data_IF_701731753825
#
_entry.id   IF_701731753825
#
_cell.length_a   1.000
_cell.length_b   1.000
_cell.length_c   1.000
_cell.angle_alpha   90.00
_cell.angle_beta   90.00
_cell.angle_gamma   90.00
#
_symmetry.space_group_name_H-M   'P 1'
#
loop_
_entity.id
_entity.type
_entity.pdbx_description
1 polymer ?
#
# COMPACT_ATOMS: atom_id res chain seq x y z
N UNK A 1 -14.98 32.55 33.30
CA UNK A 1 -14.55 33.64 32.05
C UNK A 1 -14.10 32.51 30.98
N UNK A 2 -13.21 31.57 31.21
CA UNK A 2 -12.90 30.37 30.13
C UNK A 2 -13.74 29.55 29.47
N UNK A 3 -14.27 28.91 30.66
CA UNK A 3 -15.72 28.28 29.90
C UNK A 3 -16.42 28.81 29.01
N UNK A 4 -17.27 29.60 29.38
CA UNK A 4 -17.94 30.32 28.72
C UNK A 4 -17.53 30.29 27.48
N UNK A 5 -16.28 30.97 26.80
CA UNK A 5 -16.06 31.40 25.67
C UNK A 5 -15.70 30.11 25.15
N UNK A 6 -15.73 28.72 25.49
CA UNK A 6 -15.99 27.90 24.70
C UNK A 6 -17.22 27.06 24.56
N UNK A 7 -18.25 27.39 25.24
CA UNK A 7 -19.71 27.17 25.06
C UNK A 7 -20.29 27.87 24.27
N UNK A 8 -19.65 29.34 24.39
CA UNK A 8 -20.34 30.47 23.16
C UNK A 8 -19.63 30.07 21.19
N UNK A 9 -18.58 29.44 21.49
CA UNK A 9 -17.80 29.13 20.38
C UNK A 9 -18.53 27.14 19.96
N UNK A 10 -18.57 26.72 21.08
CA UNK A 10 -19.70 25.52 20.22
C UNK A 10 -20.86 25.49 19.79
N UNK A 11 -21.55 26.62 20.61
CA UNK A 11 -23.05 26.63 19.92
C UNK A 11 -23.07 27.67 18.98
N UNK A 12 -22.46 28.04 18.49
CA UNK A 12 -22.12 29.07 17.39
C UNK A 12 -21.93 27.89 15.99
N UNK A 13 -20.64 27.36 16.32
CA UNK A 13 -20.86 26.05 15.29
C UNK A 13 -21.73 25.29 15.15
N UNK A 14 -22.55 24.89 16.05
CA UNK A 14 -23.29 23.87 15.21
C UNK A 14 -24.70 24.98 14.92
N UNK A 15 -24.91 25.86 15.03
CA UNK A 15 -25.72 27.22 13.78
C UNK A 15 -25.25 27.18 12.76
N UNK A 16 -23.66 27.06 12.21
CA UNK A 16 -23.52 27.01 11.02
C UNK A 16 -23.42 26.07 10.08
N UNK A 17 -23.12 24.64 11.18
CA UNK A 17 -23.00 23.24 10.20
C UNK A 17 -25.00 22.96 9.83
N UNK A 18 -25.96 23.52 10.66
CA UNK A 18 -27.05 23.49 10.55
C UNK A 18 -27.27 24.48 9.00
N UNK A 19 -26.73 25.27 9.27
CA UNK A 19 -27.59 26.14 8.07
C UNK A 19 -26.95 25.59 6.37
N UNK A 20 -25.46 25.07 6.94
CA UNK A 20 -24.64 24.64 5.56
C UNK A 20 -25.61 23.54 5.03
N UNK A 21 -26.06 22.69 5.79
CA UNK A 21 -27.08 21.68 5.50
C UNK A 21 -28.29 21.70 4.73
N UNK A 22 -29.02 22.98 5.19
CA UNK A 22 -30.28 23.35 4.54
C UNK A 22 -29.87 23.81 3.40
N UNK A 23 -28.79 24.26 2.87
CA UNK A 23 -28.01 25.10 1.38
C UNK A 23 -27.80 24.08 0.64
N UNK A 24 -27.37 23.41 1.21
CA UNK A 24 -26.93 21.79 0.20
C UNK A 24 -28.13 20.86 0.27
N UNK A 25 -29.38 20.92 0.82
CA UNK A 25 -30.74 20.30 0.63
C UNK A 25 -31.83 21.08 -0.56
N UNK A 26 -31.27 22.35 -0.36
CA UNK A 26 -32.39 23.10 -1.14
C UNK A 26 -32.13 23.05 -2.94
N UNK A 27 -30.81 23.05 -3.00
CA UNK A 27 -30.23 22.77 -4.50
C UNK A 27 -30.40 21.38 -5.17
N UNK A 28 -30.99 21.10 -4.36
CA UNK A 28 -31.36 19.26 -4.85
C UNK A 28 -32.44 19.29 -5.80
N UNK A 29 -33.81 19.98 -5.98
CA UNK A 29 -34.70 20.03 -6.35
C UNK A 29 -35.14 20.71 -7.55
N UNK A 30 -34.18 21.46 -8.38
CA UNK A 30 -34.52 21.95 -9.90
C UNK A 30 -34.07 21.01 -10.77
N UNK A 31 -34.89 19.47 -11.64
CA UNK A 31 -34.40 19.41 -12.99
C UNK A 31 -35.14 18.63 -12.77
N UNK A 32 -36.59 18.50 -13.28
CA UNK A 32 -37.77 18.18 -14.08
C UNK A 32 -37.70 18.70 -15.61
N UNK A 33 -37.77 17.62 -16.37
CA UNK A 33 -38.15 18.18 -17.75
C UNK A 33 -37.40 17.62 -18.62
N UNK A 34 -38.23 16.53 -19.39
CA UNK A 34 -38.53 16.47 -20.82
C UNK A 34 -38.03 14.92 -21.14
N UNK A 35 -39.33 14.12 -21.12
CA UNK A 35 -39.89 13.08 -21.96
C UNK A 35 -39.88 13.95 -23.68
N UNK A 36 -38.89 13.19 -24.24
CA UNK A 36 -38.98 13.49 -25.95
C UNK A 36 -39.32 11.74 -26.98
N UNK A 37 -40.26 11.35 -27.21
CA UNK A 37 -40.84 10.66 -27.93
C UNK A 37 -39.47 9.81 -29.36
N UNK A 38 -39.71 8.45 -28.75
CA UNK A 38 -39.51 7.28 -29.77
C UNK A 38 -40.51 7.24 -31.01
N UNK A 39 -40.10 7.70 -32.22
CA UNK A 39 -39.94 7.81 -33.77
C UNK A 39 -40.16 6.17 -33.84
N UNK A 40 -40.45 5.50 -34.66
CA UNK A 40 -39.96 4.16 -35.40
C UNK A 40 -39.47 4.31 -36.65
N UNK A 41 -38.22 3.15 -36.56
CA UNK A 41 -37.61 3.34 -37.77
C UNK A 41 -37.84 2.77 -38.83
N UNK A 42 -37.99 3.51 -40.58
CA UNK A 42 -38.33 2.64 -41.35
C UNK A 42 -37.70 1.54 -41.80
N UNK A 43 -38.50 0.35 -42.06
CA UNK A 43 -37.40 -0.68 -42.80
C UNK A 43 -36.90 -0.53 -44.01
N UNK A 44 -36.15 -1.13 -44.23
CA UNK A 44 -35.63 -0.70 -45.95
C UNK A 44 -35.82 -2.16 -46.84
N UNK A 45 -36.13 -1.28 -48.29
CA UNK A 45 -36.84 -1.97 -49.08
C UNK A 45 -35.86 -2.52 -49.69
N UNK A 46 -36.16 -4.56 -50.47
CA UNK A 46 -35.67 -5.29 -50.80
C UNK A 46 -34.70 -5.20 -51.81
N UNK A 47 -33.44 -4.86 -51.63
CA UNK A 47 -32.45 -5.12 -53.32
C UNK A 47 -31.86 -5.56 -53.91
N UNK A 48 -32.52 -5.49 -55.21
CA UNK A 48 -32.40 -5.81 -56.39
C UNK A 48 -31.20 -6.65 -56.88
N UNK A 49 -31.69 -8.35 -57.12
CA UNK A 49 -29.88 -9.11 -57.69
C UNK A 49 -29.98 -8.52 -58.89
N UNK A 50 -28.65 -8.19 -59.25
CA UNK A 50 -27.69 -8.08 -60.46
C UNK A 50 -27.24 -8.99 -61.09
N UNK A 51 -27.46 -8.86 -62.56
CA UNK A 51 -27.21 -10.06 -63.46
C UNK A 51 -25.94 -10.45 -63.67
N UNK A 52 -26.07 -12.24 -64.29
CA UNK A 52 -24.50 -12.01 -64.57
C UNK A 52 -23.86 -11.90 -65.44
N UNK A 53 -22.35 -11.20 -64.61
CA UNK A 53 -21.30 -10.94 -65.44
C UNK A 53 -20.56 -12.20 -66.50
N UNK A 54 -20.34 -12.04 -67.46
CA UNK A 54 -19.46 -12.47 -68.59
C UNK A 54 -18.22 -12.81 -67.88
N UNK A 55 -17.99 -14.70 -68.78
CA UNK A 55 -17.03 -14.65 -68.51
C UNK A 55 -15.21 -13.92 -68.94
N UNK A 56 -14.38 -13.71 -67.69
CA UNK A 56 -13.19 -13.46 -68.44
C UNK A 56 -12.44 -14.70 -69.33
N UNK A 57 -11.85 -13.86 -70.47
CA UNK A 57 -11.08 -14.19 -71.48
C UNK A 57 -9.73 -14.71 -70.91
N UNK A 58 -9.22 -15.54 -70.92
CA UNK A 58 -7.93 -15.84 -70.46
C UNK A 58 -6.59 -14.91 -70.86
N UNK A 59 -5.94 -14.45 -70.86
CA UNK A 59 -4.50 -13.69 -70.95
C UNK A 59 -3.42 -14.71 -70.89
N UNK A 60 -2.42 -14.97 -70.97
CA UNK A 60 -1.39 -15.63 -71.48
C UNK A 60 -0.74 -15.12 -69.76
N UNK A 61 -0.06 -16.30 -69.10
CA UNK A 61 0.41 -15.85 -67.80
C UNK A 61 2.05 -14.99 -68.40
N UNK A 62 2.23 -14.44 -67.06
CA UNK A 62 3.67 -13.53 -67.60
C UNK A 62 4.40 -14.48 -66.68
N UNK A 63 5.56 -14.99 -67.14
CA UNK A 63 7.25 -15.71 -66.12
C UNK A 63 7.25 -15.28 -65.07
N UNK A 64 7.73 -15.86 -63.94
CA UNK A 64 7.61 -15.52 -62.74
C UNK A 64 8.40 -15.14 -62.37
N UNK A 65 8.81 -13.52 -62.00
CA UNK A 65 10.04 -12.46 -61.55
C UNK A 65 10.62 -13.17 -60.16
N UNK A 66 11.90 -13.55 -60.99
CA UNK A 66 12.54 -13.86 -59.89
C UNK A 66 12.22 -13.13 -58.01
N UNK A 67 11.92 -14.15 -57.07
CA UNK A 67 11.28 -13.73 -55.44
C UNK A 67 12.73 -13.35 -55.23
N UNK A 68 12.08 -11.83 -54.47
CA UNK A 68 13.45 -10.83 -54.01
C UNK A 68 14.17 -11.74 -52.50
N UNK A 69 15.32 -11.53 -52.97
CA UNK A 69 16.16 -11.93 -51.66
C UNK A 69 15.28 -11.66 -50.22
N UNK A 70 15.37 -12.54 -49.31
CA UNK A 70 14.60 -12.40 -47.81
C UNK A 70 15.60 -11.09 -47.21
N UNK A 71 14.83 -10.08 -47.10
CA UNK A 71 14.92 -8.98 -46.49
C UNK A 71 15.75 -9.39 -44.73
N UNK A 72 17.20 -9.18 -44.43
CA UNK A 72 17.50 -9.49 -43.49
C UNK A 72 16.99 -9.47 -41.84
N UNK A 73 16.85 -10.03 -41.30
CA UNK A 73 15.41 -10.05 -40.18
C UNK A 73 16.10 -9.15 -39.44
N UNK A 74 15.45 -8.51 -38.83
CA UNK A 74 15.69 -7.24 -37.93
C UNK A 74 16.50 -7.58 -36.88
N UNK A 75 17.64 -7.08 -36.07
CA UNK A 75 18.50 -7.26 -34.96
C UNK A 75 17.71 -7.68 -33.81
N UNK A 76 17.23 -8.14 -32.56
CA UNK A 76 16.37 -8.19 -31.57
C UNK A 76 16.29 -7.00 -31.10
N UNK A 77 15.26 -6.07 -30.80
CA UNK A 77 15.36 -4.98 -30.20
C UNK A 77 16.16 -5.70 -29.05
N UNK A 78 16.33 -4.76 -28.22
CA UNK A 78 17.60 -5.22 -27.02
C UNK A 78 15.45 -5.02 -25.58
N UNK A 79 15.94 -6.13 -25.13
CA UNK A 79 14.34 -6.45 -24.11
C UNK A 79 14.72 -4.86 -23.31
N UNK A 80 13.49 -4.28 -23.22
CA UNK A 80 13.53 -3.15 -22.04
C UNK A 80 14.33 -3.43 -20.76
N UNK A 81 15.34 -2.80 -20.13
CA UNK A 81 15.41 -3.02 -19.03
C UNK A 81 14.78 -2.69 -17.81
N UNK A 82 14.12 -3.88 -16.87
CA UNK A 82 13.43 -3.63 -15.99
C UNK A 82 13.94 -2.10 -15.36
N UNK A 83 12.69 -1.53 -14.34
CA UNK A 83 12.93 -0.58 -13.72
C UNK A 83 13.75 -0.71 -12.11
N UNK A 84 14.86 -0.49 -12.05
CA UNK A 84 14.84 -1.19 -10.32
C UNK A 84 14.34 -0.13 -9.57
N UNK A 85 13.14 -0.10 -8.52
CA UNK A 85 12.69 0.96 -7.63
C UNK A 85 12.95 0.24 -6.23
N UNK A 86 13.95 0.99 -5.66
CA UNK A 86 14.03 0.74 -4.27
C UNK A 86 13.40 1.58 -3.48
N UNK A 87 12.89 1.28 -2.28
CA UNK A 87 12.19 2.22 -1.19
C UNK A 87 12.92 1.79 0.02
N UNK A 88 13.75 2.85 0.53
CA UNK A 88 13.93 3.02 2.18
C UNK A 88 12.99 3.51 3.19
N UNK A 89 12.67 3.46 4.16
CA UNK A 89 11.88 3.63 4.97
C UNK A 89 12.33 4.08 6.18
N UNK A 90 12.38 5.78 6.55
CA UNK A 90 12.83 6.36 7.30
C UNK A 90 11.84 6.66 8.49
N UNK A 91 12.18 6.42 9.52
CA UNK A 91 11.72 6.46 11.04
C UNK A 91 12.16 7.95 11.60
N UNK A 92 10.77 8.52 11.78
CA UNK A 92 10.95 9.51 12.99
C UNK A 92 10.69 9.28 14.09
N UNK A 93 10.98 9.61 15.28
CA UNK A 93 10.68 9.66 16.76
C UNK A 93 11.01 10.99 17.85
N UNK A 94 9.41 11.41 18.04
CA UNK A 94 9.54 12.51 18.60
C UNK A 94 9.08 11.92 19.97
N UNK A 95 9.12 12.68 21.51
CA UNK A 95 8.63 12.23 22.68
C UNK A 95 8.43 13.66 23.29
N UNK A 96 7.36 13.38 24.35
CA UNK A 96 7.51 14.62 25.26
C UNK A 96 7.71 14.49 26.65
N UNK A 97 8.19 14.70 27.49
CA UNK A 97 8.45 14.55 28.99
C UNK A 97 7.30 15.40 29.53
N UNK A 98 6.79 14.95 31.00
CA UNK A 98 5.89 15.87 31.80
C UNK A 98 6.55 17.45 31.84
N UNK A 99 5.44 18.32 31.76
CA UNK A 99 5.92 19.80 31.91
C UNK A 99 6.34 19.96 33.38
N UNK A 100 6.75 19.60 34.71
CA UNK A 100 6.38 19.57 35.71
C UNK A 100 8.36 19.10 36.10
N UNK A 101 8.01 17.39 36.01
CA UNK A 101 9.32 16.98 36.60
C UNK A 101 10.33 16.39 35.23
N UNK A 102 9.81 16.76 34.36
CA UNK A 102 10.60 16.59 33.26
C UNK A 102 11.26 14.63 33.34
N UNK A 103 10.39 13.83 33.97
CA UNK A 103 10.90 12.43 34.46
C UNK A 103 9.55 11.11 33.94
N UNK A 104 8.33 11.68 33.41
CA UNK A 104 7.43 11.02 32.86
C UNK A 104 7.42 11.36 31.49
N UNK A 105 7.63 10.47 30.17
CA UNK A 105 6.63 10.61 29.18
C UNK A 105 5.30 10.28 29.05
N UNK A 106 4.93 11.45 28.87
CA UNK A 106 3.36 11.90 28.15
C UNK A 106 3.12 11.48 26.75
N UNK A 107 4.12 11.41 25.81
CA UNK A 107 3.53 11.35 24.64
C UNK A 107 4.74 10.79 23.42
N UNK A 108 4.90 9.55 23.21
CA UNK A 108 5.08 9.42 21.87
C UNK A 108 4.54 9.46 20.60
N UNK A 109 5.52 10.27 19.59
CA UNK A 109 4.82 10.54 18.34
C UNK A 109 5.79 10.18 16.97
N UNK A 110 5.64 8.90 16.48
CA UNK A 110 6.34 8.47 15.47
C UNK A 110 5.70 8.17 14.00
N UNK A 111 6.74 8.09 12.88
CA UNK A 111 5.95 8.31 11.73
C UNK A 111 7.25 7.61 10.90
N UNK A 112 6.90 6.88 10.21
CA UNK A 112 7.29 6.27 9.08
C UNK A 112 7.27 6.90 7.72
N UNK A 113 8.47 7.72 6.63
CA UNK A 113 8.38 8.22 5.64
C UNK A 113 9.12 7.83 4.61
N UNK A 114 8.71 6.42 3.81
CA UNK A 114 9.37 5.72 2.53
C UNK A 114 10.06 7.00 1.84
N UNK A 115 11.20 6.45 0.77
CA UNK A 115 11.83 7.28 0.28
C UNK A 115 12.00 6.20 -1.06
N UNK A 116 11.55 6.86 -2.32
CA UNK A 116 11.84 6.03 -3.14
C UNK A 116 12.58 6.30 -4.32
N UNK A 117 13.32 5.35 -4.89
CA UNK A 117 14.61 5.81 -6.02
C UNK A 117 14.89 5.39 -7.29
N UNK A 118 14.71 5.66 -8.16
CA UNK A 118 14.72 4.74 -9.69
C UNK A 118 15.56 5.43 -9.91
N UNK A 119 16.66 4.81 -10.34
CA UNK A 119 17.86 5.19 -11.60
C UNK A 119 17.51 5.64 -12.54
N UNK A 120 16.90 4.95 -13.65
CA UNK A 120 16.48 4.98 -14.86
C UNK A 120 15.22 6.67 -14.86
N UNK A 121 14.67 6.30 -13.92
CA UNK A 121 13.16 7.32 -14.01
C UNK A 121 13.47 8.79 -12.67
N UNK A 122 14.27 8.76 -12.49
CA UNK A 122 14.76 9.99 -11.06
C UNK A 122 13.06 10.76 -11.28
N UNK A 123 12.47 11.41 -12.40
CA UNK A 123 11.26 12.02 -12.51
C UNK A 123 9.80 11.69 -11.86
N UNK A 124 9.88 10.78 -12.45
CA UNK A 124 8.49 9.62 -11.49
C UNK A 124 9.09 9.58 -9.54
N UNK A 125 10.10 9.13 -9.77
CA UNK A 125 10.52 8.85 -8.06
C UNK A 125 10.74 9.93 -7.24
N UNK A 126 11.19 11.54 -8.01
CA UNK A 126 10.50 12.71 -7.71
C UNK A 126 9.15 13.03 -7.13
N UNK A 127 8.13 12.74 -7.42
CA UNK A 127 7.06 12.79 -7.56
C UNK A 127 6.57 12.19 -6.73
N UNK A 128 6.51 11.03 -6.86
CA UNK A 128 6.27 10.05 -5.87
C UNK A 128 6.82 10.25 -4.14
N UNK A 129 7.96 11.09 -4.41
CA UNK A 129 8.20 11.08 -2.98
C UNK A 129 8.27 12.47 -2.66
N UNK A 130 7.25 13.68 -3.66
CA UNK A 130 6.65 14.69 -3.10
C UNK A 130 5.13 14.53 -2.68
N UNK A 131 4.98 13.37 -3.01
CA UNK A 131 3.81 13.25 -2.42
C UNK A 131 3.43 12.52 -1.19
N UNK A 132 4.33 12.23 -1.03
CA UNK A 132 4.93 11.12 0.26
C UNK A 132 5.31 12.16 1.09
N UNK A 133 6.19 12.93 0.99
CA UNK A 133 6.26 13.95 2.17
C UNK A 133 5.57 15.10 2.37
N UNK A 134 4.12 15.34 1.42
CA UNK A 134 2.94 15.76 1.60
C UNK A 134 2.00 15.16 2.59
N UNK A 135 1.77 13.73 2.63
CA UNK A 135 1.23 12.84 3.27
C UNK A 135 1.96 12.72 4.48
N UNK A 136 3.02 12.87 4.83
CA UNK A 136 3.85 13.10 6.32
C UNK A 136 3.71 14.55 7.48
N UNK A 137 4.03 15.40 6.13
CA UNK A 137 3.89 16.52 6.71
C UNK A 137 2.11 16.60 7.26
N UNK A 138 1.08 16.16 6.39
CA UNK A 138 -0.05 16.17 6.92
C UNK A 138 -0.40 15.35 8.08
N UNK A 139 0.32 14.14 8.54
CA UNK A 139 0.22 13.45 9.20
C UNK A 139 0.72 14.43 10.74
N UNK A 140 2.01 15.10 10.62
CA UNK A 140 2.36 15.89 11.90
C UNK A 140 1.74 16.54 11.98
N UNK A 141 1.21 17.90 11.15
CA UNK A 141 0.43 18.86 11.49
C UNK A 141 -1.27 18.40 12.07
N UNK A 142 -1.73 17.42 11.84
CA UNK A 142 -3.05 16.73 12.10
C UNK A 142 -3.68 17.27 10.80
N UNK A 143 -3.21 17.23 9.57
CA UNK A 143 -4.42 17.69 8.71
C UNK A 143 -4.52 16.57 8.04
N UNK A 144 -4.42 15.20 8.02
CA UNK A 144 -4.29 14.08 7.31
C UNK A 144 -5.75 13.77 7.41
N UNK A 145 -6.95 13.96 8.40
CA UNK A 145 -8.24 13.26 8.76
C UNK A 145 -9.09 14.44 8.83
N UNK A 146 -8.91 15.85 8.31
CA UNK A 146 -9.78 16.31 8.34
C UNK A 146 -9.63 16.99 10.26
N UNK A 147 -10.30 18.37 10.02
CA UNK A 147 -9.70 18.97 11.65
C UNK A 147 -10.77 19.02 13.17
N UNK A 148 -11.20 17.33 12.95
CA UNK A 148 -12.25 16.79 14.23
C UNK A 148 -11.46 15.96 15.14
N UNK A 149 -10.07 15.69 14.97
CA UNK A 149 -9.71 14.87 16.17
C UNK A 149 -8.50 15.65 16.74
N UNK A 150 -7.47 16.36 16.16
CA UNK A 150 -6.45 17.05 17.07
C UNK A 150 -5.18 16.31 16.98
N UNK A 151 -5.02 15.34 16.03
CA UNK A 151 -4.13 13.85 15.95
C UNK A 151 -2.84 14.70 15.26
N UNK A 152 -2.44 16.06 15.09
CA UNK A 152 -1.00 16.34 15.08
C UNK A 152 -0.15 16.77 16.39
N UNK A 153 1.35 16.63 15.85
CA UNK A 153 1.97 16.26 17.05
C UNK A 153 1.65 17.49 18.07
N UNK A 154 1.69 18.59 17.78
CA UNK A 154 1.16 20.04 18.73
C UNK A 154 -0.08 19.53 19.40
N UNK A 155 -0.45 19.65 18.40
CA UNK A 155 -2.25 19.23 19.17
C UNK A 155 -2.13 18.00 20.59
N UNK A 156 -1.57 16.80 19.74
CA UNK A 156 -1.19 15.82 21.05
C UNK A 156 -0.41 16.45 22.17
N UNK A 157 0.64 17.24 22.05
CA UNK A 157 1.49 17.46 22.89
C UNK A 157 0.31 18.53 23.95
N UNK A 158 0.13 19.20 23.40
CA UNK A 158 -0.99 20.34 24.42
C UNK A 158 -2.43 19.47 25.06
N UNK A 159 -2.77 17.86 24.13
CA UNK A 159 -3.67 17.44 24.97
C UNK A 159 -3.08 16.40 26.42
N UNK A 160 -1.78 15.74 25.54
CA UNK A 160 -0.93 15.34 27.01
C UNK A 160 -0.15 16.18 28.07
N UNK A 161 0.29 17.31 27.65
CA UNK A 161 0.29 18.63 28.94
C UNK A 161 -0.87 18.48 29.76
N UNK A 162 -2.06 18.96 28.95
CA UNK A 162 -3.73 19.11 29.76
C UNK A 162 -3.53 17.93 30.58
N UNK A 163 -3.44 16.90 30.26
CA UNK A 163 -4.54 15.85 30.84
C UNK A 163 -3.37 15.68 32.43
N UNK A 164 -2.33 15.35 31.77
CA UNK A 164 -0.76 15.47 33.12
C UNK A 164 -1.30 16.26 33.96
N UNK A 165 -1.09 17.37 33.98
CA UNK A 165 -1.44 18.62 34.68
C UNK A 165 -3.24 18.31 35.50
N UNK A 166 -3.84 17.98 35.19
CA UNK A 166 -4.91 17.30 35.56
C UNK A 166 -5.32 16.45 36.61
N UNK A 167 -4.58 15.56 35.84
CA UNK A 167 -3.87 13.81 36.98
C UNK A 167 -3.47 14.24 37.93
N UNK A 168 -2.29 15.51 37.98
CA UNK A 168 -1.63 15.78 39.38
C UNK A 168 -2.38 16.83 40.26
N UNK A 169 -3.47 17.67 39.39
CA UNK A 169 -4.37 17.95 40.34
C UNK A 169 -5.47 17.75 40.86
N UNK A 170 -5.89 16.77 40.47
CA UNK A 170 -6.88 15.46 40.89
C UNK A 170 -6.17 14.43 41.84
N UNK A 171 -4.85 14.32 42.20
CA UNK A 171 -4.60 13.37 43.14
C UNK A 171 -4.36 12.19 42.67
N UNK A 172 -4.15 11.61 41.58
CA UNK A 172 -3.81 10.50 40.71
C UNK A 172 -2.38 9.88 41.16
N UNK A 173 -2.65 8.86 41.82
CA UNK A 173 -1.43 8.05 42.23
C UNK A 173 -0.26 7.90 41.35
N UNK A 174 -0.81 8.17 39.77
CA UNK A 174 0.60 7.96 38.64
C UNK A 174 0.10 8.76 37.84
N UNK A 175 0.30 9.94 37.69
CA UNK A 175 -0.01 10.57 37.06
C UNK A 175 0.69 10.74 35.39
N UNK A 176 0.30 10.57 34.24
CA UNK A 176 1.54 10.54 33.35
C UNK A 176 1.00 9.69 32.24
N UNK A 177 -0.72 9.44 31.95
CA UNK A 177 -0.93 7.98 30.87
C UNK A 177 -0.27 8.98 29.39
N UNK A 178 0.28 8.05 28.75
CA UNK A 178 1.07 7.96 27.73
C UNK A 178 -0.18 8.04 26.52
N UNK A 179 0.31 9.40 26.07
CA UNK A 179 -0.01 9.23 24.86
C UNK A 179 0.35 9.22 23.53
N UNK A 180 -0.20 8.27 22.96
CA UNK A 180 0.62 7.74 21.46
C UNK A 180 0.31 7.98 19.84
N UNK A 181 0.73 8.26 19.02
CA UNK A 181 0.50 8.80 17.61
C UNK A 181 1.60 7.62 16.91
N UNK A 182 1.14 6.49 16.00
CA UNK A 182 2.14 5.98 15.17
C UNK A 182 2.05 5.32 13.52
N UNK A 183 2.49 6.06 13.29
CA UNK A 183 1.99 5.73 11.29
C UNK A 183 3.21 4.76 11.25
N UNK A 184 3.02 3.94 10.59
CA UNK A 184 3.48 2.70 9.77
C UNK A 184 3.52 2.77 8.50
N UNK A 185 4.36 2.68 7.70
CA UNK A 185 4.55 2.33 6.27
C UNK A 185 4.53 0.82 5.80
N UNK A 186 4.09 0.89 4.74
CA UNK A 186 4.73 -1.00 4.33
C UNK A 186 4.34 -0.92 3.25
N UNK A 187 5.21 -1.24 1.79
CA UNK A 187 5.52 -1.53 0.64
C UNK A 187 4.96 -3.00 0.19
N UNK A 188 3.63 -2.64 -0.15
CA UNK A 188 2.41 -3.98 -0.05
C UNK A 188 3.14 -5.13 -2.11
N UNK A 189 3.36 -4.00 -2.96
CA UNK A 189 3.97 -4.60 -4.24
C UNK A 189 4.90 -3.61 -4.99
N UNK A 190 5.81 -4.08 -5.43
CA UNK A 190 7.17 -3.63 -5.49
C UNK A 190 7.56 -4.05 -6.73
N UNK A 191 6.93 -4.03 -8.18
CA UNK A 191 7.10 -4.95 -9.60
C UNK A 191 7.84 -4.20 -10.60
N UNK A 192 8.39 -2.96 -10.49
CA UNK A 192 8.87 -1.72 -11.20
C UNK A 192 7.53 -1.46 -12.56
N UNK A 193 6.63 -1.86 -12.11
CA UNK A 193 4.94 -1.22 -12.87
C UNK A 193 3.89 -0.86 -12.15
N UNK A 194 3.34 -1.24 -10.98
CA UNK A 194 2.97 -0.59 -9.61
C UNK A 194 4.01 -0.53 -8.51
N UNK A 195 3.85 0.42 -7.57
CA UNK A 195 4.42 0.70 -6.49
C UNK A 195 3.54 1.10 -5.32
N UNK A 196 2.59 0.12 -4.23
CA UNK A 196 1.82 0.02 -3.50
C UNK A 196 2.20 0.23 -2.41
N UNK A 197 1.97 1.53 -1.71
CA UNK A 197 1.94 1.37 -0.41
C UNK A 197 0.70 1.22 0.51
N UNK A 198 0.93 0.55 1.88
CA UNK A 198 -0.20 0.29 2.87
C UNK A 198 0.40 1.74 4.15
N UNK A 199 -0.55 2.58 4.27
CA UNK A 199 -0.63 3.25 5.39
C UNK A 199 -1.39 2.68 7.09
N UNK A 200 -0.26 2.56 8.30
CA UNK A 200 -1.60 2.73 9.04
C UNK A 200 -1.29 3.55 10.44
N UNK A 201 -2.42 4.39 10.67
CA UNK A 201 -1.83 5.37 11.20
C UNK A 201 -2.88 5.16 12.56
N UNK A 202 -1.61 5.05 13.73
CA UNK A 202 -2.28 4.12 15.27
C UNK A 202 -2.46 5.94 16.03
N UNK A 203 -3.11 5.93 16.63
CA UNK A 203 -3.33 6.99 17.72
C UNK A 203 -4.11 6.22 19.01
N UNK A 204 -2.85 6.83 19.83
CA UNK A 204 -4.05 6.50 21.49
C UNK A 204 -4.23 8.15 22.46
N UNK A 205 -5.01 8.38 22.66
CA UNK A 205 -5.11 9.96 23.21
C UNK A 205 -5.99 9.54 24.92
N UNK A 206 -5.64 8.87 25.30
CA UNK A 206 -6.09 8.12 26.41
C UNK A 206 -7.84 7.42 26.33
N UNK A 207 -8.22 6.85 27.53
CA UNK A 207 -9.41 5.50 27.51
C UNK A 207 -8.67 4.59 27.03
N UNK A 208 -10.17 3.45 27.06
CA UNK A 208 -9.72 2.17 26.83
C UNK A 208 -9.04 1.38 25.89
N UNK A 209 -8.72 1.99 25.19
CA UNK A 209 -8.33 1.86 23.71
C UNK A 209 -7.72 2.85 22.51
N UNK A 210 -6.74 2.60 21.71
CA UNK A 210 -6.48 3.59 20.56
C UNK A 210 -7.49 3.24 19.31
N UNK A 211 -6.90 3.70 18.44
CA UNK A 211 -7.55 3.86 16.82
C UNK A 211 -6.80 3.64 16.03
N UNK A 212 -6.98 3.15 15.06
CA UNK A 212 -6.24 2.65 13.82
C UNK A 212 -7.13 3.24 12.16
N UNK A 213 -6.36 3.79 11.76
CA UNK A 213 -6.87 4.51 10.39
C UNK A 213 -5.82 3.88 9.16
N UNK A 214 -6.18 3.21 8.69
CA UNK A 214 -5.72 2.78 7.33
C UNK A 214 -5.99 3.68 6.07
N UNK A 215 -4.56 3.69 5.31
CA UNK A 215 -4.83 4.32 3.88
C UNK A 215 -3.75 3.52 2.84
N UNK A 216 -4.50 3.67 1.80
CA UNK A 216 -3.55 3.35 0.65
C UNK A 216 -2.88 3.26 -0.53
N UNK A 217 -1.96 3.54 -1.00
CA UNK A 217 -1.56 4.51 -2.39
C UNK A 217 -0.76 4.18 -3.39
N UNK A 218 -1.32 3.45 -4.64
CA UNK A 218 -0.53 2.93 -5.63
C UNK A 218 -0.29 4.05 -6.78
N UNK A 219 1.22 4.03 -7.15
CA UNK A 219 1.61 4.87 -7.99
C UNK A 219 2.01 3.65 -9.62
N UNK A 220 2.13 4.62 -10.61
CA UNK A 220 2.57 3.87 -11.70
C UNK A 220 3.65 4.67 -12.36
N UNK A 221 4.51 3.27 -11.63
CA UNK A 221 6.44 3.64 -11.86
C UNK A 221 7.02 4.20 -13.04
N UNK A 222 6.27 4.11 -14.10
CA UNK A 222 6.93 4.64 -15.36
C UNK A 222 6.11 6.19 -15.36
N UNK A 223 5.44 6.87 -14.79
CA UNK A 223 5.22 8.16 -14.90
C UNK A 223 5.58 8.83 -13.41
N UNK A 224 5.30 8.12 -12.10
CA UNK A 224 5.14 8.40 -10.85
C UNK A 224 3.82 9.53 -10.53
N UNK A 225 2.80 8.97 -11.33
CA UNK A 225 1.70 9.22 -10.71
C UNK A 225 0.95 8.45 -10.00
N UNK A 226 -0.09 9.73 -9.18
CA UNK A 226 -1.05 8.22 -8.32
C UNK A 226 -2.43 7.79 -9.34
N UNK A 227 -2.19 6.07 -8.88
CA UNK A 227 -3.14 5.39 -9.33
C UNK A 227 -4.67 5.49 -8.41
N UNK A 228 -5.53 5.57 -9.44
CA UNK A 228 -7.54 5.29 -9.21
C UNK A 228 -7.53 4.73 -9.79
N UNK A 229 -9.02 4.47 -9.35
CA UNK A 229 -10.14 3.58 -9.79
C UNK A 229 -10.41 3.82 -11.26
N UNK A 230 -10.51 5.14 -11.52
CA UNK A 230 -10.67 5.78 -12.72
C UNK A 230 -9.52 5.34 -13.89
N UNK A 231 -8.27 5.32 -13.36
CA UNK A 231 -6.89 5.12 -14.02
C UNK A 231 -6.69 3.86 -14.78
N UNK A 232 -7.05 3.09 -13.46
CA UNK A 232 -6.34 1.54 -13.35
C UNK A 232 -7.65 0.81 -14.32
N UNK A 233 -8.90 1.20 -14.92
CA UNK A 233 -9.97 0.33 -15.14
C UNK A 233 -10.31 1.09 -16.67
N UNK A 234 -10.73 0.23 -16.75
CA UNK A 234 -11.58 0.67 -18.52
C UNK A 234 -12.81 1.62 -18.04
N UNK A 235 -13.81 1.05 -17.40
CA UNK A 235 -15.22 1.51 -17.02
C UNK A 235 -15.22 1.84 -15.35
N UNK A 236 -14.85 2.72 -14.57
CA UNK A 236 -14.63 2.94 -12.82
C UNK A 236 -16.05 2.38 -12.70
N UNK A 237 -16.84 2.52 -12.65
CA UNK A 237 -18.32 2.32 -11.95
C UNK A 237 -18.73 1.07 -12.07
N UNK A 238 -18.76 0.52 -13.48
CA UNK A 238 -18.81 -1.12 -13.52
C UNK A 238 -17.18 -1.86 -12.49
N UNK A 239 -16.33 -1.29 -12.98
CA UNK A 239 -15.42 -1.91 -12.18
C UNK A 239 -15.59 -1.68 -10.39
N UNK A 240 -16.47 -0.62 -9.62
CA UNK A 240 -16.72 -0.81 -8.54
C UNK A 240 -17.32 -1.45 -8.13
N UNK A 241 -18.40 -1.67 -9.32
CA UNK A 241 -19.67 -2.82 -8.50
C UNK A 241 -19.04 -4.08 -8.78
N UNK A 242 -18.85 -4.55 -9.40
CA UNK A 242 -17.92 -5.63 -9.54
C UNK A 242 -16.60 -6.35 -8.28
N UNK A 243 -15.83 -5.20 -8.01
CA UNK A 243 -15.52 -5.15 -6.60
C UNK A 243 -15.94 -5.24 -5.42
N UNK A 244 -17.42 -4.78 -5.02
CA UNK A 244 -18.36 -4.32 -4.46
C UNK A 244 -18.96 -5.88 -4.11
N UNK A 245 -19.68 -6.45 -5.74
CA UNK A 245 -19.85 -7.39 -5.73
C UNK A 245 -19.00 -8.98 -5.30
N UNK A 246 -18.06 -9.33 -5.69
CA UNK A 246 -17.03 -10.20 -4.79
C UNK A 246 -17.40 -9.94 -3.49
N UNK A 247 -16.74 -8.60 -3.32
CA UNK A 247 -16.86 -8.92 -1.38
C UNK A 247 -17.81 -9.26 -0.73
N UNK A 248 -19.45 -8.91 -1.67
CA UNK A 248 -20.50 -9.74 -0.43
C UNK A 248 -20.68 -11.04 -1.22
N UNK A 249 -20.14 -11.60 -2.08
CA UNK A 249 -19.65 -13.07 -2.66
C UNK A 249 -19.15 -13.89 -1.09
N UNK A 250 -17.98 -12.94 -0.51
CA UNK A 250 -17.07 -13.50 0.55
C UNK A 250 -17.73 -13.73 1.65
N UNK A 251 -18.00 -12.62 2.11
CA UNK A 251 -19.26 -12.59 3.11
C UNK A 251 -19.72 -13.62 3.44
N UNK A 252 -21.04 -13.78 2.07
CA UNK A 252 -22.01 -14.71 2.32
C UNK A 252 -21.27 -16.07 2.27
N UNK A 253 -19.95 -16.08 1.94
CA UNK A 253 -19.75 -17.56 1.79
C UNK A 253 -18.43 -17.93 3.43
N UNK A 254 -18.34 -16.97 3.92
CA UNK A 254 -17.41 -16.67 4.98
C UNK A 254 -18.08 -17.02 6.46
N UNK A 255 -17.99 -17.51 7.28
CA UNK A 255 -19.02 -17.54 8.82
C UNK A 255 -18.24 -16.60 9.47
N UNK A 256 -16.91 -16.42 9.54
CA UNK A 256 -15.64 -16.34 9.74
C UNK A 256 -16.17 -14.69 9.65
N UNK A 257 -16.04 -14.08 8.56
CA UNK A 257 -16.39 -12.63 8.12
C UNK A 257 -17.60 -11.93 8.54
N UNK A 258 -19.24 -13.19 8.46
CA UNK A 258 -20.38 -12.80 9.32
C UNK A 258 -20.40 -12.59 10.50
N UNK A 259 -19.35 -13.02 11.21
CA UNK A 259 -19.32 -12.91 12.66
C UNK A 259 -18.64 -11.43 12.66
N UNK A 260 -17.48 -11.44 12.46
CA UNK A 260 -16.85 -9.72 12.27
C UNK A 260 -17.53 -8.77 11.80
N UNK A 261 -18.45 -8.99 10.62
CA UNK A 261 -19.54 -7.80 10.61
C UNK A 261 -20.42 -7.19 11.46
N UNK A 262 -20.43 -6.29 12.01
CA UNK A 262 -21.13 -5.55 12.93
C UNK A 262 -21.57 -4.10 12.08
N UNK A 263 -22.76 -4.14 11.48
CA UNK A 263 -23.26 -2.96 10.57
C UNK A 263 -24.49 -2.30 11.46
N UNK A 264 -24.29 -1.31 12.05
CA UNK A 264 -24.86 -0.91 13.27
C UNK A 264 -26.35 -0.21 12.25
N UNK A 265 -26.57 0.20 11.02
CA UNK A 265 -27.56 1.02 10.40
C UNK A 265 -27.97 0.62 9.14
N UNK A 266 -26.62 -0.12 8.21
CA UNK A 266 -26.89 0.25 6.85
C UNK A 266 -26.99 -1.52 6.67
N UNK A 267 -27.84 -1.91 5.12
CA UNK A 267 -27.74 -2.99 4.61
C UNK A 267 -26.07 -3.28 4.38
N UNK A 268 -25.85 -4.54 4.21
CA UNK A 268 -24.45 -5.27 3.80
C UNK A 268 -23.81 -4.45 2.19
N UNK A 269 -24.91 -4.62 1.16
CA UNK A 269 -24.15 -4.14 -0.02
C UNK A 269 -23.91 -2.90 -0.04
N UNK A 270 -24.79 -1.94 0.57
CA UNK A 270 -24.46 -0.43 0.96
C UNK A 270 -23.47 -0.31 1.44
N UNK A 271 -23.17 -0.87 2.53
CA UNK A 271 -21.43 -1.11 3.50
C UNK A 271 -20.49 -1.29 2.54
N UNK A 272 -20.19 -2.42 2.24
CA UNK A 272 -19.09 -2.65 1.10
C UNK A 272 -19.08 -2.10 -0.02
N UNK A 273 -19.93 -1.51 -0.68
CA UNK A 273 -19.71 -0.70 -2.05
C UNK A 273 -19.59 0.67 -1.57
N UNK A 274 -19.44 1.53 -0.06
CA UNK A 274 -18.87 2.54 0.64
C UNK A 274 -17.30 2.13 0.98
N UNK A 275 -17.06 0.74 0.77
CA UNK A 275 -15.65 0.90 0.89
C UNK A 275 -14.62 0.58 -0.52
N UNK A 276 -15.26 0.82 -1.39
CA UNK A 276 -14.37 1.21 -2.95
C UNK A 276 -14.60 2.72 -2.98
N UNK A 277 -13.53 3.19 -2.66
CA UNK A 277 -13.16 4.02 -2.50
C UNK A 277 -11.40 4.45 -2.79
N UNK A 278 -10.81 5.57 -2.83
CA UNK A 278 -9.45 6.17 -3.44
C UNK A 278 -9.19 6.06 -1.79
N UNK A 279 -7.84 5.54 -1.93
CA UNK A 279 -7.54 5.48 -0.06
C UNK A 279 -7.38 4.30 0.63
N UNK A 280 -8.46 3.23 -0.05
CA UNK A 280 -9.05 2.41 0.82
C UNK A 280 -8.87 1.01 -0.08
N UNK A 281 -8.14 1.31 -0.96
CA UNK A 281 -7.57 -0.02 -1.57
C UNK A 281 -6.16 -0.33 -2.17
N UNK A 282 -5.12 -0.91 -2.78
CA UNK A 282 -4.40 -1.30 -3.46
C UNK A 282 -3.73 -2.45 -3.89
N UNK A 283 -2.86 -2.64 -4.62
CA UNK A 283 -2.95 -3.78 -5.62
C UNK A 283 -1.92 -4.01 -4.96
N UNK A 284 -2.02 -5.53 -4.55
CA UNK A 284 -0.68 -6.65 -4.29
C UNK A 284 -0.68 -7.48 -5.27
N UNK A 285 -0.22 -8.40 -5.29
CA UNK A 285 0.56 -9.15 -6.70
C UNK A 285 -0.34 -10.07 -6.95
N UNK A 286 -1.09 -10.88 -6.34
CA UNK A 286 -2.27 -11.70 -6.86
C UNK A 286 -3.88 -11.38 -6.92
N UNK A 287 -4.07 -9.84 -6.23
CA UNK A 287 -5.54 -9.29 -5.96
C UNK A 287 -4.95 -7.46 -5.71
N UNK A 288 -6.54 -7.50 -6.30
CA UNK A 288 -7.00 -5.91 -5.59
C UNK A 288 -7.29 -6.35 -3.80
N UNK A 289 -6.79 -5.50 -2.67
CA UNK A 289 -7.17 -5.79 -1.45
C UNK A 289 -7.79 -4.38 -1.61
N UNK A 290 -8.81 -4.48 -0.65
CA UNK A 290 -10.22 -3.37 0.07
C UNK A 290 -10.19 -3.70 1.39
N UNK A 291 -9.94 -2.72 1.86
CA UNK A 291 -10.14 -2.55 3.46
C UNK A 291 -10.97 -1.33 4.54
N UNK A 292 -11.56 -1.57 5.53
CA UNK A 292 -12.51 -0.78 6.04
C UNK A 292 -11.56 -0.21 7.13
N UNK A 293 -11.76 0.97 7.75
CA UNK A 293 -11.38 1.54 8.68
C UNK A 293 -11.76 1.13 9.79
N UNK A 294 -11.58 1.11 11.33
CA UNK A 294 -11.44 1.05 12.62
C UNK A 294 -13.12 1.02 12.98
N UNK A 295 -14.20 0.50 13.37
CA UNK A 295 -15.43 0.77 13.25
C UNK A 295 -16.52 1.02 11.98
N UNK A 296 -15.78 1.24 10.82
CA UNK A 296 -16.63 1.33 9.38
C UNK A 296 -17.42 0.09 9.17
N UNK A 297 -17.40 -1.25 9.12
CA UNK A 297 -17.84 -2.14 9.23
C UNK A 297 -18.11 -3.39 10.47
N UNK A 298 -16.54 -3.34 11.39
CA UNK A 298 -16.92 -4.01 12.53
C UNK A 298 -16.66 -3.26 13.48
N UNK A 299 -16.61 -3.80 14.87
CA UNK A 299 -16.36 -3.23 16.26
C UNK A 299 -14.74 -3.37 16.26
N UNK A 300 -14.27 -2.16 17.31
CA UNK A 300 -12.92 -2.49 17.77
C UNK A 300 -12.23 -3.83 18.03
N UNK A 301 -13.18 -4.54 18.58
CA UNK A 301 -12.82 -6.11 18.79
C UNK A 301 -12.23 -6.87 17.89
N UNK A 302 -13.39 -6.28 16.52
CA UNK A 302 -13.07 -7.41 15.68
C UNK A 302 -11.58 -6.80 14.56
N UNK A 303 -11.14 -5.53 14.86
CA UNK A 303 -10.38 -4.28 14.25
C UNK A 303 -10.87 -4.25 12.67
N UNK A 304 -10.17 -3.44 11.73
CA UNK A 304 -10.44 -3.64 10.19
C UNK A 304 -10.46 -4.84 9.62
N UNK A 305 -11.06 -4.55 8.79
CA UNK A 305 -11.77 -6.06 7.59
C UNK A 305 -11.04 -5.59 6.23
N UNK A 306 -10.13 -6.77 5.77
CA UNK A 306 -9.38 -6.31 4.55
C UNK A 306 -9.77 -7.55 3.45
N UNK A 307 -10.48 -7.09 2.35
CA UNK A 307 -10.97 -8.05 1.44
C UNK A 307 -10.06 -8.31 0.27
N UNK A 308 -9.99 -9.68 0.18
CA UNK A 308 -8.29 -10.13 -1.21
C UNK A 308 -9.54 -10.48 -2.19
N UNK A 309 -9.78 -9.76 -3.42
CA UNK A 309 -9.86 -9.50 -4.48
C UNK A 309 -9.06 -10.14 -5.95
N UNK A 310 -9.13 -11.51 -6.02
CA UNK A 310 -8.45 -12.01 -7.23
C UNK A 310 -8.75 -11.16 -8.28
N UNK A 311 -7.03 -11.13 -9.24
CA UNK A 311 -7.41 -10.62 -10.24
C UNK A 311 -8.37 -10.95 -11.66
N UNK A 312 -8.50 -12.55 -11.36
CA UNK A 312 -9.13 -13.43 -12.41
C UNK A 312 -10.62 -13.05 -12.12
N UNK A 313 -11.19 -12.87 -10.81
CA UNK A 313 -12.57 -11.91 -10.83
C UNK A 313 -12.99 -10.89 -11.17
N UNK A 314 -11.72 -10.29 -11.38
CA UNK A 314 -12.08 -8.89 -11.93
C UNK A 314 -11.55 -8.34 -12.69
N UNK A 315 -10.42 -9.18 -13.79
CA UNK A 315 -9.65 -8.81 -15.47
C UNK A 315 -9.99 -8.14 -16.04
N UNK A 316 -11.64 -8.49 -16.37
CA UNK A 316 -12.22 -7.61 -17.97
C UNK A 316 -12.19 -6.40 -17.19
N UNK A 317 -12.14 -5.91 -16.20
CA UNK A 317 -12.62 -4.13 -15.76
C UNK A 317 -11.12 -3.63 -15.58
N UNK A 318 -9.95 -4.47 -15.46
CA UNK A 318 -8.76 -3.51 -15.42
C UNK A 318 -7.82 -3.61 -16.41
N UNK A 319 -7.19 -2.59 -16.14
CA UNK A 319 -6.50 -2.37 -17.44
C UNK A 319 -5.08 -3.54 -17.53
N UNK A 320 -4.58 -3.90 -18.49
CA UNK A 320 -4.03 -5.52 -18.27
C UNK A 320 -2.47 -5.45 -17.95
N UNK A 321 -2.36 -3.89 -18.22
CA UNK A 321 -0.34 -3.50 -17.62
C UNK A 321 -0.38 -3.91 -16.17
N UNK A 322 -1.57 -3.06 -15.40
CA UNK A 322 -1.72 -3.27 -14.16
C UNK A 322 -2.05 -4.88 -13.70
N UNK A 323 -1.61 -5.59 -14.28
CA UNK A 323 -1.73 -7.42 -13.81
C UNK A 323 -0.58 -7.44 -13.27
N UNK A 324 -0.07 -8.30 -12.29
CA UNK A 324 1.46 -8.60 -12.02
C UNK A 324 1.30 -9.99 -13.05
N UNK A 325 2.50 -10.14 -13.41
CA UNK A 325 3.06 -11.09 -13.75
C UNK A 325 4.44 -11.88 -12.96
N UNK A 326 3.69 -13.18 -12.74
CA UNK A 326 5.04 -14.60 -11.91
C UNK A 326 6.01 -14.14 -12.26
N UNK A 327 7.00 -13.84 -11.29
CA UNK A 327 8.40 -14.05 -11.80
C UNK A 327 8.55 -15.46 -12.34
N UNK A 328 9.65 -15.34 -13.12
CA UNK A 328 10.26 -16.50 -14.06
C UNK A 328 11.61 -17.18 -13.30
N UNK A 329 11.95 -18.54 -12.85
CA UNK A 329 13.28 -18.66 -12.56
C UNK A 329 13.94 -19.09 -11.38
N UNK A 330 14.74 -19.79 -10.71
CA UNK A 330 14.79 -20.17 -9.60
C UNK A 330 15.76 -18.97 -8.82
N UNK A 331 15.83 -18.69 -7.78
CA UNK A 331 16.36 -17.69 -6.89
C UNK A 331 16.66 -18.39 -5.87
N UNK A 332 18.47 -17.66 -5.20
CA UNK A 332 18.43 -17.99 -3.56
C UNK A 332 19.50 -16.76 -3.28
N UNK A 333 19.27 -16.53 -2.08
CA UNK A 333 19.80 -15.57 -1.58
C UNK A 333 21.01 -16.44 -0.69
N UNK A 334 22.07 -15.78 -0.80
CA UNK A 334 22.97 -16.13 0.16
C UNK A 334 23.70 -14.77 0.96
N UNK A 335 24.24 -14.43 2.14
CA UNK A 335 25.19 -13.91 2.83
C UNK A 335 26.74 -13.77 2.85
N UNK A 336 27.57 -12.82 2.77
CA UNK A 336 28.79 -12.90 2.83
C UNK A 336 29.50 -11.51 3.39
N UNK A 337 30.44 -11.95 4.37
CA UNK A 337 31.48 -11.02 4.98
C UNK A 337 31.21 -9.77 4.40
N UNK A 338 31.69 -8.74 4.73
CA UNK A 338 31.89 -7.47 4.25
C UNK A 338 33.64 -7.44 2.96
N UNK A 339 34.45 -8.70 3.30
CA UNK A 339 36.23 -8.45 2.65
C UNK A 339 35.22 -9.01 1.82
N UNK A 340 34.55 -9.86 1.36
CA UNK A 340 34.12 -10.73 -0.01
C UNK A 340 33.66 -10.67 -0.73
N UNK A 341 33.06 -8.93 -1.06
CA UNK A 341 32.44 -8.47 -2.05
C UNK A 341 33.19 -7.58 -3.39
N UNK A 342 34.07 -6.98 -2.21
CA UNK A 342 35.39 -6.40 -2.97
C UNK A 342 36.04 -6.87 -4.30
N UNK A 343 36.09 -8.68 -4.40
CA UNK A 343 37.29 -9.08 -5.19
C UNK A 343 35.60 -9.77 -6.41
N UNK A 344 34.13 -9.62 -6.06
CA UNK A 344 33.39 -10.09 -7.08
C UNK A 344 32.47 -9.10 -7.61
N UNK A 345 33.02 -8.14 -8.00
CA UNK A 345 32.47 -7.10 -8.79
C UNK A 345 30.82 -7.17 -8.94
N UNK A 346 30.23 -6.96 -7.47
CA UNK A 346 28.58 -6.85 -7.17
C UNK A 346 28.67 -5.53 -7.31
N UNK A 347 27.72 -4.73 -7.64
CA UNK A 347 27.33 -3.72 -6.98
C UNK A 347 26.36 -3.58 -5.78
N UNK A 348 27.09 -2.94 -5.06
CA UNK A 348 25.52 -2.40 -3.83
C UNK A 348 24.79 -1.11 -4.19
N UNK A 349 23.27 -1.82 -3.98
CA UNK A 349 22.33 -1.40 -4.51
C UNK A 349 21.79 -0.28 -3.27
N UNK A 350 21.70 -0.47 -1.69
CA UNK A 350 21.51 0.09 -0.50
C UNK A 350 22.50 -0.45 0.37
N UNK A 351 22.22 0.48 1.56
CA UNK A 351 22.39 0.00 2.55
C UNK A 351 21.32 0.13 3.76
N UNK A 352 21.43 -1.00 4.36
CA UNK A 352 20.00 -1.26 5.64
C UNK A 352 20.37 -1.31 7.20
N UNK A 353 20.23 -0.67 8.07
CA UNK A 353 20.32 -0.71 9.06
C UNK A 353 18.94 -1.16 10.19
N UNK A 354 19.58 -2.36 10.71
CA UNK A 354 18.76 -3.28 11.67
C UNK A 354 19.22 -2.77 13.59
N UNK A 355 18.46 -1.93 13.94
CA UNK A 355 19.08 -1.54 15.40
C UNK A 355 20.94 -0.74 15.59
N UNK A 356 21.23 -1.71 16.48
CA UNK A 356 22.32 -0.44 16.90
C UNK A 356 23.45 -1.20 15.51
N UNK A 357 23.23 -1.86 14.95
CA UNK A 357 23.90 -2.53 13.92
C UNK A 357 25.65 -2.65 14.21
N UNK A 358 25.87 -3.64 14.52
CA UNK A 358 27.30 -3.57 15.18
C UNK A 358 27.97 -4.66 14.21
N UNK A 359 27.17 -5.36 13.28
CA UNK A 359 27.95 -6.57 12.03
C UNK A 359 27.72 -6.17 11.02
N UNK A 360 28.47 -6.28 9.58
CA UNK A 360 27.80 -5.73 8.41
C UNK A 360 28.15 -7.06 7.83
N UNK A 361 27.18 -7.08 6.72
CA UNK A 361 27.07 -8.09 5.97
C UNK A 361 26.17 -7.89 4.55
N UNK A 362 26.13 -8.53 3.77
CA UNK A 362 25.69 -8.59 1.99
C UNK A 362 25.11 -9.77 2.23
N UNK A 363 23.31 -9.40 1.93
CA UNK A 363 22.40 -10.27 1.28
C UNK A 363 22.92 -10.08 -0.17
N UNK A 364 23.04 -11.24 -0.93
CA UNK A 364 23.15 -11.33 -2.44
C UNK A 364 21.93 -12.16 -3.24
N UNK A 365 21.34 -11.46 -4.08
CA UNK A 365 20.96 -12.69 -5.13
C UNK A 365 21.37 -13.67 -5.66
N UNK A 366 21.27 -14.71 -6.20
CA UNK A 366 21.85 -15.84 -7.33
C UNK A 366 20.88 -15.34 -8.33
N UNK A 367 20.81 -14.75 -8.82
CA UNK A 367 19.83 -15.17 -10.00
C UNK A 367 19.04 -13.38 -10.02
N UNK A 368 18.19 -13.98 -10.94
CA UNK A 368 16.94 -12.28 -10.65
C UNK A 368 15.98 -12.64 -9.83
N UNK A 369 16.08 -11.85 -8.93
CA UNK A 369 14.98 -12.02 -7.28
C UNK A 369 14.14 -10.66 -7.71
N UNK A 370 12.76 -10.91 -7.22
CA UNK A 370 11.52 -9.95 -7.73
C UNK A 370 11.35 -9.38 -6.10
N UNK A 371 10.36 -8.11 -5.86
CA UNK A 371 9.91 -7.98 -4.92
C UNK A 371 10.55 -8.34 -3.55
N UNK A 372 11.93 -8.11 -3.88
CA UNK A 372 12.50 -8.24 -2.11
C UNK A 372 12.37 -7.14 -1.46
N UNK A 373 12.05 -7.50 -0.42
CA UNK A 373 11.84 -7.07 1.07
C UNK A 373 13.00 -7.32 2.50
N UNK A 374 13.29 -5.91 3.11
CA UNK A 374 13.47 -6.40 4.81
C UNK A 374 12.75 -5.89 5.67
N UNK A 375 12.71 -6.77 6.28
CA UNK A 375 11.32 -6.37 7.56
C UNK A 375 12.21 -6.92 8.93
N UNK A 376 12.00 -6.02 9.78
CA UNK A 376 12.91 -5.96 11.47
C UNK A 376 11.41 -7.07 12.09
N UNK A 377 11.92 -7.70 12.33
CA UNK A 377 11.43 -8.52 13.53
C UNK A 377 11.55 -8.82 15.20
N UNK A 378 10.86 -9.30 15.75
CA UNK A 378 10.66 -9.31 17.14
C UNK A 378 10.39 -11.23 17.72
N UNK A 379 10.45 -11.45 18.49
CA UNK A 379 10.26 -12.49 19.45
C UNK A 379 9.66 -12.59 20.62
N UNK A 380 8.60 -12.84 20.54
CA UNK A 380 7.38 -12.62 22.03
C UNK A 380 6.56 -14.14 22.03
N UNK A 381 6.92 -15.14 22.16
CA UNK A 381 6.28 -16.71 21.83
C UNK A 381 5.92 -16.49 20.63
N UNK A 382 6.52 -15.72 19.37
CA UNK A 382 5.99 -15.90 17.94
C UNK A 382 7.19 -15.17 17.30
N UNK A 383 7.66 -14.88 16.45
CA UNK A 383 7.83 -14.54 15.64
C UNK A 383 7.19 -13.22 14.97
N UNK A 384 7.13 -11.68 15.25
CA UNK A 384 6.35 -10.58 14.46
C UNK A 384 7.20 -9.17 13.83
N UNK A 385 6.66 -9.21 12.42
CA UNK A 385 7.52 -8.06 11.93
C UNK A 385 6.97 -6.70 12.47
N UNK A 386 8.13 -5.84 13.04
CA UNK A 386 8.01 -4.95 13.86
C UNK A 386 8.31 -3.66 12.55
N UNK A 387 8.45 -3.77 11.51
CA UNK A 387 8.72 -2.54 10.79
C UNK A 387 9.66 -2.78 9.35
N UNK A 388 9.06 -2.51 8.54
CA UNK A 388 9.50 -2.79 6.90
C UNK A 388 10.84 -1.47 7.05
N UNK A 389 11.74 -1.92 6.46
CA UNK A 389 12.76 -0.95 6.44
C UNK A 389 12.82 -0.77 4.84
N UNK A 390 13.11 -1.76 4.02
CA UNK A 390 13.34 -1.46 2.55
C UNK A 390 12.52 -2.59 1.51
N UNK A 391 12.85 -2.26 0.71
CA UNK A 391 12.27 -3.17 -0.48
C UNK A 391 12.45 -2.58 -1.73
N UNK A 392 13.37 -3.64 -3.01
CA UNK A 392 13.23 -3.72 -4.51
C UNK A 392 12.58 -4.05 -5.33
N UNK A 393 12.37 -3.53 -6.17
CA UNK A 393 11.62 -4.31 -7.50
C UNK A 393 12.13 -5.54 -7.96
N UNK A 394 13.32 -5.36 -8.21
CA UNK A 394 14.48 -6.89 -8.75
C UNK A 394 16.03 -6.15 -8.33
N UNK A 395 16.22 -7.59 -8.26
CA UNK A 395 17.92 -7.80 -7.67
C UNK A 395 18.14 -8.96 -8.74
N UNK A 396 19.17 -8.50 -8.91
CA UNK A 396 19.94 -9.23 -9.90
C UNK A 396 21.72 -9.16 -10.44
N UNK A 397 22.50 -9.97 -9.67
CA UNK A 397 24.22 -9.82 -9.51
C UNK A 397 24.51 -8.29 -8.65
N UNK A 398 23.45 -7.95 -7.84
CA UNK A 398 23.74 -6.85 -6.88
C UNK A 398 23.35 -7.22 -5.04
N UNK A 399 24.06 -6.53 -4.14
CA UNK A 399 23.65 -6.61 -3.16
C UNK A 399 23.19 -5.48 -2.28
N UNK A 400 22.37 -5.65 -1.21
CA UNK A 400 22.12 -5.28 -0.40
C UNK A 400 23.27 -4.70 0.73
N UNK A 401 23.89 -3.84 1.61
CA UNK A 401 24.52 -4.14 2.62
C UNK A 401 23.61 -4.03 3.97
N UNK A 402 23.70 -4.85 4.81
CA UNK A 402 22.79 -5.02 5.91
C UNK A 402 23.96 -4.70 7.41
N UNK A 403 23.41 -3.59 7.98
CA UNK A 403 24.35 -3.48 8.96
C UNK A 403 23.08 -3.96 10.26
N UNK A 404 23.49 -4.93 10.77
CA UNK A 404 22.86 -5.40 12.21
C UNK A 404 23.27 -5.97 13.18
N UNK A 405 22.70 -6.66 14.52
CA UNK A 405 22.98 -6.94 15.82
C UNK A 405 22.29 -8.13 15.78
N UNK A 406 22.51 -9.57 16.24
CA UNK A 406 21.88 -10.74 16.43
C UNK A 406 21.81 -11.01 18.13
N UNK A 407 20.90 -10.34 18.78
CA UNK A 407 21.50 -10.89 20.46
C UNK A 407 20.73 -12.24 20.31
N UNK A 408 21.71 -13.10 21.39
CA UNK A 408 21.72 -14.28 22.09
C UNK A 408 21.28 -15.68 20.59
N UNK A 409 21.59 -15.11 19.23
CA UNK A 409 20.71 -16.09 17.93
C UNK A 409 19.61 -15.95 17.49
N UNK A 410 18.91 -15.11 18.02
CA UNK A 410 17.11 -14.84 17.42
C UNK A 410 17.18 -13.97 16.42
N UNK A 411 16.67 -14.44 15.52
CA UNK A 411 16.59 -13.28 14.37
C UNK A 411 15.47 -12.02 14.23
N UNK A 412 16.52 -11.37 13.95
CA UNK A 412 16.07 -9.66 14.14
C UNK A 412 15.70 -8.97 12.46
N UNK A 413 15.83 -9.94 11.50
CA UNK A 413 15.37 -9.52 10.18
C UNK A 413 14.74 -10.76 9.53
N UNK A 414 13.99 -10.58 8.79
CA UNK A 414 13.32 -11.02 7.55
C UNK A 414 13.23 -10.70 5.97
N UNK A 415 13.75 -11.37 5.42
CA UNK A 415 14.09 -11.23 3.92
C UNK A 415 12.86 -12.11 3.66
N UNK A 416 11.80 -11.28 2.83
CA UNK A 416 11.04 -11.75 1.89
C UNK A 416 11.55 -11.18 0.02
N UNK A 417 11.14 -12.13 -0.88
CA UNK A 417 11.21 -12.17 -2.23
C UNK A 417 10.44 -13.23 -2.78
N UNK A 418 9.44 -12.85 -4.28
CA UNK A 418 8.89 -13.56 -4.99
C UNK A 418 9.74 -14.37 -5.83
N UNK A 419 9.19 -15.80 -5.73
CA UNK A 419 9.24 -16.63 -7.17
C UNK A 419 8.07 -16.97 -7.54
N UNK A 420 8.04 -18.19 -8.84
CA UNK A 420 7.27 -18.87 -9.36
C UNK A 420 5.93 -19.42 -8.64
N UNK A 421 6.93 -20.05 -7.43
CA UNK A 421 5.72 -20.35 -6.16
C UNK A 421 5.50 -20.19 -5.25
N UNK A 422 5.48 -18.49 -5.61
CA UNK A 422 4.87 -17.19 -4.33
C UNK A 422 5.81 -16.09 -3.66
N UNK A 423 5.34 -15.91 -2.68
CA UNK A 423 6.07 -15.48 -1.69
C UNK A 423 6.80 -16.49 -1.09
N UNK A 424 8.48 -15.98 -0.63
CA UNK A 424 9.40 -16.58 0.07
C UNK A 424 10.02 -16.15 0.66
N UNK A 425 10.23 -16.55 2.42
CA UNK A 425 10.95 -15.61 3.88
C UNK A 425 11.76 -16.45 3.93
N UNK A 426 12.94 -15.82 4.17
CA UNK A 426 14.27 -16.10 5.06
C UNK A 426 14.81 -15.26 6.13
N UNK A 427 14.81 -15.96 7.67
CA UNK A 427 15.16 -15.11 8.83
C UNK A 427 16.78 -15.38 8.91
N UNK A 428 17.34 -13.78 9.32
CA UNK A 428 18.72 -13.98 9.22
C UNK A 428 18.95 -14.50 10.94
N UNK A 429 19.97 -15.34 11.19
CA UNK A 429 20.35 -15.54 11.97
C UNK A 429 21.59 -16.28 12.88
N UNK A 430 21.56 -16.72 13.90
CA UNK A 430 23.08 -16.95 13.88
C UNK A 430 22.90 -18.82 14.13
N UNK A 431 24.30 -19.24 13.64
CA UNK A 431 23.95 -20.71 13.62
C UNK A 431 24.85 -21.03 15.23
N UNK A 432 23.95 -22.24 15.72
CA UNK A 432 24.25 -22.40 16.81
C UNK A 432 25.53 -23.41 16.63
N UNK A 433 25.94 -23.93 15.72
CA UNK A 433 27.28 -24.02 15.97
C UNK A 433 28.46 -23.95 15.88
N UNK A 434 28.61 -22.92 15.46
CA UNK A 434 29.87 -21.85 15.09
C UNK A 434 29.79 -20.14 15.58
N UNK A 435 28.41 -19.89 15.06
CA UNK A 435 28.27 -18.70 15.52
C UNK A 435 27.98 -17.90 14.20
N UNK A 436 28.48 -18.16 13.32
CA UNK A 436 28.04 -17.76 11.76
C UNK A 436 26.68 -16.95 11.59
N UNK A 437 26.61 -16.17 10.32
CA UNK A 437 25.24 -15.66 10.18
C UNK A 437 24.54 -16.65 9.02
N UNK A 438 23.52 -16.92 9.45
CA UNK A 438 22.86 -17.80 8.22
C UNK A 438 21.48 -17.10 7.66
N UNK A 439 20.93 -17.98 6.76
CA UNK A 439 19.79 -17.57 6.31
C UNK A 439 19.00 -19.16 6.48
N UNK A 440 17.89 -18.90 7.32
CA UNK A 440 16.99 -20.18 7.58
C UNK A 440 15.17 -19.92 6.77
N UNK A 441 15.05 -20.79 6.27
CA UNK A 441 13.81 -20.14 6.01
C UNK A 441 12.32 -20.33 7.29
N UNK A 442 11.06 -20.61 6.26
CA UNK A 442 9.94 -20.48 7.71
C UNK A 442 9.97 -21.77 8.82
N UNK A 443 10.86 -22.69 8.66
CA UNK A 443 11.22 -23.43 9.61
C UNK A 443 11.75 -23.47 11.23
N UNK A 444 12.34 -22.36 11.23
CA UNK A 444 12.52 -21.52 12.25
C UNK A 444 11.68 -21.11 13.24
N UNK A 445 10.13 -20.90 12.49
CA UNK A 445 8.91 -20.69 13.37
C UNK A 445 8.77 -21.57 14.15
N UNK A 446 8.58 -22.69 13.54
CA UNK A 446 8.48 -24.14 14.21
C UNK A 446 9.53 -24.10 15.58
N UNK A 447 10.57 -23.81 16.37
CA UNK A 447 11.70 -23.76 16.79
C UNK A 447 11.22 -22.84 17.96
N UNK A 448 11.00 -21.71 17.86
CA UNK A 448 9.98 -21.14 18.70
C UNK A 448 8.75 -21.13 19.78
#
# INVERSE_FOLDING_TARGET
MRIERLSERMMNMKKWTALLLIAVFCLGLCGCGALESLRPVPTPAPTETPAPTPEPTHEPTPEPTPEPAPEPTPAPTPEPKEERVTVSINRTELSAMDPQSGETRILSFTYDTPIVEMESNPEAAKKINEFIALQSEAFYTGESYGDGFGTGYNNMLTLAEDNYVYQVESGAENPGLEMSADRRAAVVRNDGTVLSFLINDYYYMGGAHGSTICRAYCFDVSSGELLTLKTVSNDSAAFAVALANVMIMQVNESEELQQRIDLLSSDLASALSALVREGSWYFDYDAIVIFSDDYEISSHASGPIAFRIPYDAVAEHLKPRYLSVAPEGDVQFYITPTDAVGEADIEIIDMVRVGDGEQTLYLIANGKAHDVRLTSVEYSGAFYETAQLWSCSVMEKCAVQVSTWIPDGMPNLKLSYRTADGLQNLYLTQSGEDGSLILMDDSIEAIG
#
